data_IF_449835860041
#
_entry.id   IF_449835860041
#
_cell.length_a   1.000
_cell.length_b   1.000
_cell.length_c   1.000
_cell.angle_alpha   90.00
_cell.angle_beta   90.00
_cell.angle_gamma   90.00
#
_symmetry.space_group_name_H-M   'P 1'
#
loop_
_entity.id
_entity.type
_entity.pdbx_description
1 polymer ?
#
# COMPACT_ATOMS: atom_id res chain seq x y z
N UNK A 1 -26.22 -30.67 13.80
CA UNK A 1 -26.18 -29.74 15.47
C UNK A 1 -24.30 -29.32 14.68
N UNK A 2 -24.23 -28.37 14.34
CA UNK A 2 -23.23 -27.42 13.88
C UNK A 2 -22.53 -26.91 15.26
N UNK A 3 -21.18 -27.37 15.36
CA UNK A 3 -20.34 -27.21 16.22
C UNK A 3 -19.11 -25.96 15.62
N UNK A 4 -19.96 -24.85 15.12
CA UNK A 4 -18.99 -23.61 15.32
C UNK A 4 -20.18 -22.65 16.21
N UNK A 5 -19.17 -22.72 17.21
CA UNK A 5 -19.61 -21.94 18.87
C UNK A 5 -19.07 -20.65 18.84
N UNK A 6 -17.62 -20.70 18.26
CA UNK A 6 -16.36 -20.15 18.88
C UNK A 6 -16.45 -18.65 17.97
N UNK A 7 -16.13 -17.50 18.44
CA UNK A 7 -16.33 -16.64 17.93
C UNK A 7 -15.16 -16.16 16.64
N UNK A 8 -15.14 -15.60 15.55
CA UNK A 8 -13.83 -15.55 14.87
C UNK A 8 -13.13 -14.46 15.58
N UNK A 9 -12.04 -15.07 16.07
CA UNK A 9 -10.75 -13.75 16.24
C UNK A 9 -10.40 -13.47 15.13
N UNK A 10 -10.77 -12.35 14.73
CA UNK A 10 -9.78 -11.68 12.99
C UNK A 10 -8.51 -11.20 13.50
N UNK A 11 -7.98 -10.86 14.55
CA UNK A 11 -6.55 -10.74 14.86
C UNK A 11 -5.84 -11.75 14.86
N UNK A 12 -6.49 -13.06 15.43
CA UNK A 12 -5.17 -14.17 15.42
C UNK A 12 -5.52 -14.70 13.39
N UNK A 13 -6.57 -14.58 12.97
CA UNK A 13 -6.45 -14.47 11.67
C UNK A 13 -5.53 -13.72 10.72
N UNK A 14 -5.38 -12.50 10.81
CA UNK A 14 -4.50 -11.72 10.17
C UNK A 14 -3.21 -12.20 10.48
N UNK A 15 -2.67 -12.83 11.83
CA UNK A 15 -1.38 -12.61 12.46
C UNK A 15 -1.30 -13.83 11.74
N UNK A 16 -1.82 -15.22 11.85
CA UNK A 16 -1.48 -16.43 10.90
C UNK A 16 -1.17 -16.17 9.43
N UNK A 17 -2.41 -15.35 8.98
CA UNK A 17 -2.24 -14.56 7.31
C UNK A 17 -0.85 -14.20 6.68
N UNK A 18 -0.47 -13.11 7.95
CA UNK A 18 0.98 -12.24 8.38
C UNK A 18 2.37 -13.56 7.49
N UNK A 19 1.95 -14.59 8.54
CA UNK A 19 2.55 -15.14 9.31
C UNK A 19 2.99 -16.48 7.50
N UNK A 20 1.68 -16.66 7.31
CA UNK A 20 1.90 -17.56 5.48
C UNK A 20 2.51 -16.64 4.68
N UNK A 21 2.18 -15.01 4.85
CA UNK A 21 2.64 -14.65 3.68
C UNK A 21 4.04 -14.24 3.32
N UNK A 22 4.92 -14.44 4.97
CA UNK A 22 6.07 -13.72 5.15
C UNK A 22 6.53 -14.95 4.46
N UNK A 23 6.33 -15.98 3.94
CA UNK A 23 7.23 -17.06 3.49
C UNK A 23 6.60 -16.69 2.08
N UNK A 24 6.12 -16.05 1.41
CA UNK A 24 5.87 -15.59 -0.06
C UNK A 24 4.63 -16.96 -0.46
N UNK A 25 3.82 -17.80 0.08
CA UNK A 25 2.95 -18.86 0.15
C UNK A 25 1.84 -18.61 -0.19
N UNK A 26 1.90 -18.03 -1.21
CA UNK A 26 0.27 -17.37 -1.94
C UNK A 26 -0.60 -18.61 -1.77
N UNK A 27 -0.27 -19.66 -2.25
CA UNK A 27 -1.37 -20.32 -2.47
C UNK A 27 -1.86 -20.87 -0.97
N UNK A 28 -0.87 -20.95 0.27
CA UNK A 28 -1.58 -21.62 1.12
C UNK A 28 -2.93 -20.14 2.17
N UNK A 29 -1.92 -19.05 1.53
CA UNK A 29 -2.34 -17.71 2.24
C UNK A 29 -4.02 -17.54 1.22
N UNK A 30 -4.25 -17.89 -0.36
CA UNK A 30 -5.20 -17.83 -0.56
C UNK A 30 -6.41 -19.28 -0.18
N UNK A 31 -5.73 -20.63 0.41
CA UNK A 31 -6.97 -21.73 0.80
C UNK A 31 -6.93 -21.23 2.48
N UNK A 32 -6.44 -20.32 2.84
CA UNK A 32 -6.45 -19.98 4.38
C UNK A 32 -7.71 -19.10 4.09
N UNK A 33 -7.46 -17.88 3.51
CA UNK A 33 -8.28 -17.06 3.31
C UNK A 33 -10.03 -17.58 2.46
N UNK A 34 -10.19 -18.36 1.98
CA UNK A 34 -11.55 -18.75 1.28
C UNK A 34 -12.14 -19.76 2.22
N UNK A 35 -11.19 -20.83 3.64
CA UNK A 35 -11.78 -21.24 4.24
C UNK A 35 -12.62 -20.33 5.22
N UNK A 36 -11.65 -19.41 6.23
CA UNK A 36 -12.44 -18.69 6.80
C UNK A 36 -13.25 -17.60 6.21
N UNK A 37 -13.30 -17.00 5.04
CA UNK A 37 -14.22 -16.84 4.35
C UNK A 37 -15.60 -17.14 4.26
N UNK A 38 -15.69 -18.84 3.97
CA UNK A 38 -16.90 -19.72 3.67
C UNK A 38 -17.42 -19.74 5.27
N UNK A 39 -16.36 -19.70 6.63
CA UNK A 39 -17.07 -20.23 7.89
C UNK A 39 -17.74 -18.58 8.14
N UNK A 40 -17.06 -17.22 8.29
CA UNK A 40 -17.60 -15.91 8.97
C UNK A 40 -19.02 -16.07 7.92
N UNK A 41 -19.45 -16.43 6.35
CA UNK A 41 -20.57 -16.56 5.84
C UNK A 41 -21.48 -17.56 6.42
N UNK A 42 -21.11 -18.53 6.35
CA UNK A 42 -22.11 -19.72 7.28
C UNK A 42 -22.49 -19.14 8.87
N UNK A 43 -21.28 -18.45 9.40
CA UNK A 43 -21.79 -18.03 10.56
C UNK A 43 -22.42 -16.46 10.56
N UNK A 44 -22.69 -16.07 9.29
CA UNK A 44 -23.59 -14.54 9.21
C UNK A 44 -22.45 -13.58 10.17
N UNK A 45 -21.41 -13.96 10.48
CA UNK A 45 -20.51 -13.10 11.02
C UNK A 45 -19.90 -12.11 9.65
N UNK A 46 -20.68 -10.93 9.42
CA UNK A 46 -20.59 -10.07 9.02
C UNK A 46 -19.44 -8.93 9.50
N UNK A 47 -18.87 -8.98 10.04
CA UNK A 47 -17.84 -8.14 10.68
C UNK A 47 -16.30 -8.86 10.08
N UNK A 48 -16.49 -9.95 10.77
CA UNK A 48 -15.07 -10.75 10.37
C UNK A 48 -15.01 -10.77 9.05
N UNK A 49 -16.21 -11.54 8.11
CA UNK A 49 -16.49 -11.20 6.42
C UNK A 49 -15.57 -10.09 6.21
N UNK A 50 -15.98 -9.03 6.33
CA UNK A 50 -16.03 -7.58 5.85
C UNK A 50 -14.05 -7.93 6.41
N UNK A 51 -14.18 -7.76 7.19
CA UNK A 51 -12.24 -7.97 7.45
C UNK A 51 -11.54 -9.21 6.23
N UNK A 52 -12.05 -10.08 6.29
CA UNK A 52 -11.56 -11.53 5.59
C UNK A 52 -11.47 -10.72 3.48
N UNK A 53 -12.73 -10.73 3.77
CA UNK A 53 -12.64 -9.61 1.99
C UNK A 53 -11.92 -8.43 1.89
N UNK A 54 -10.82 -7.82 2.71
CA UNK A 54 -10.08 -6.87 2.31
C UNK A 54 -8.74 -7.53 2.57
N UNK A 55 -8.81 -8.33 3.25
CA UNK A 55 -7.38 -9.25 2.83
C UNK A 55 -7.39 -9.90 1.54
N UNK A 56 -8.38 -10.56 1.13
CA UNK A 56 -8.36 -10.95 -0.25
C UNK A 56 -8.01 -10.36 -1.08
N UNK A 57 -8.82 -9.26 -1.00
CA UNK A 57 -8.64 -7.76 -2.15
C UNK A 57 -7.07 -7.71 -2.83
N UNK A 58 -6.34 -7.33 -1.06
CA UNK A 58 -5.10 -7.56 -0.92
C UNK A 58 -4.38 -8.60 -1.67
N UNK A 59 -4.78 -9.97 -1.26
CA UNK A 59 -3.91 -11.54 -1.57
C UNK A 59 -4.14 -11.31 -3.22
N UNK A 60 -5.27 -11.05 -3.82
CA UNK A 60 -5.75 -11.05 -4.90
C UNK A 60 -4.93 -10.31 -6.24
N UNK A 61 -4.94 -8.81 -5.82
CA UNK A 61 -4.22 -8.21 -6.18
C UNK A 61 -2.76 -8.45 -6.74
N UNK A 62 -1.88 -8.74 -4.95
CA UNK A 62 -0.74 -9.28 -5.26
C UNK A 62 -0.32 -10.53 -6.26
N UNK A 63 -1.39 -11.71 -6.37
CA UNK A 63 -0.96 -12.84 -7.17
C UNK A 63 -1.41 -11.84 -8.65
N UNK A 64 -2.29 -11.50 -8.89
CA UNK A 64 -2.63 -10.69 -10.28
C UNK A 64 -3.97 -11.62 -11.06
N UNK A 65 -4.64 -12.23 -9.80
CA UNK A 65 -6.23 -12.52 -10.12
C UNK A 65 -7.14 -11.34 -10.16
N UNK A 66 -7.09 -11.01 -11.29
CA UNK A 66 -8.58 -9.76 -10.92
C UNK A 66 -9.47 -9.95 -11.32
N UNK A 67 -10.24 -11.07 -11.09
CA UNK A 67 -11.37 -11.71 -11.13
C UNK A 67 -12.63 -11.92 -9.83
N UNK A 68 -11.26 -12.11 -9.00
CA UNK A 68 -11.22 -12.83 -7.50
C UNK A 68 -10.98 -11.59 -6.56
N UNK A 69 -10.07 -10.13 -6.85
CA UNK A 69 -9.98 -9.70 -6.53
C UNK A 69 -11.13 -8.53 -6.39
N UNK A 70 -11.82 -8.46 -7.95
CA UNK A 70 -13.00 -7.68 -7.78
C UNK A 70 -14.00 -7.99 -7.54
N UNK A 71 -14.19 -9.40 -7.12
CA UNK A 71 -15.71 -10.25 -6.92
C UNK A 71 -15.39 -9.91 -5.14
N UNK A 72 -13.97 -9.31 -4.50
CA UNK A 72 -13.86 -9.31 -3.30
C UNK A 72 -14.06 -7.80 -2.83
N UNK A 73 -14.03 -6.84 -3.83
CA UNK A 73 -14.43 -5.44 -3.62
C UNK A 73 -15.69 -5.12 -3.82
N UNK A 74 -16.43 -5.46 -4.64
CA UNK A 74 -17.96 -5.83 -4.75
C UNK A 74 -18.66 -6.02 -3.38
N UNK A 75 -18.05 -7.43 -3.05
CA UNK A 75 -18.52 -8.09 -1.59
C UNK A 75 -18.28 -7.11 -0.46
N UNK A 76 -16.76 -6.57 -0.31
CA UNK A 76 -16.11 -5.50 0.58
C UNK A 76 -17.15 -4.14 0.59
N UNK A 77 -17.62 -3.53 -0.46
CA UNK A 77 -18.57 -2.62 -0.45
C UNK A 77 -19.83 -2.80 -0.29
N UNK A 78 -20.31 -3.86 -0.76
CA UNK A 78 -21.73 -4.29 -0.38
C UNK A 78 -22.11 -4.48 1.45
N UNK A 79 -20.82 -5.19 1.78
CA UNK A 79 -20.81 -5.49 3.42
C UNK A 79 -20.75 -3.94 4.72
N UNK A 80 -19.86 -3.08 3.64
CA UNK A 80 -19.82 -1.46 4.49
C UNK A 80 -21.55 -1.26 4.44
N UNK A 81 -22.25 -1.24 3.34
CA UNK A 81 -23.91 -0.96 3.51
C UNK A 81 -24.19 -2.09 4.92
N UNK A 82 -24.51 -2.82 4.79
CA UNK A 82 -24.99 -4.02 5.32
C UNK A 82 -24.57 -3.49 6.66
N UNK A 83 -23.20 -3.17 7.01
CA UNK A 83 -22.99 -3.06 8.40
C UNK A 83 -23.10 -1.39 8.91
N UNK A 84 -23.92 -0.74 8.13
CA UNK A 84 -23.53 0.94 8.29
C UNK A 84 -22.68 1.84 8.49
N UNK A 85 -21.51 1.33 7.97
CA UNK A 85 -19.94 1.82 7.74
C UNK A 85 -19.51 2.29 7.25
N UNK A 86 -19.88 3.00 6.16
CA UNK A 86 -19.40 3.63 4.89
C UNK A 86 -18.41 4.97 5.47
N UNK A 87 -19.18 5.76 6.07
CA UNK A 87 -18.60 6.91 6.77
C UNK A 87 -18.00 6.22 8.05
N UNK A 88 -17.21 5.53 7.60
CA UNK A 88 -16.16 5.04 9.16
C UNK A 88 -14.75 5.31 8.75
N UNK A 89 -13.54 4.93 9.00
CA UNK A 89 -12.24 4.63 8.97
C UNK A 89 -12.23 3.31 8.10
N UNK A 90 -12.76 2.43 8.48
CA UNK A 90 -12.97 1.25 7.82
C UNK A 90 -13.33 1.19 6.69
N UNK A 91 -14.34 2.21 6.70
CA UNK A 91 -15.27 2.20 4.69
C UNK A 91 -14.10 2.72 3.98
N UNK A 92 -13.41 4.03 5.11
CA UNK A 92 -12.19 4.28 3.73
C UNK A 92 -11.65 3.56 3.69
N UNK A 93 -10.70 2.55 4.43
CA UNK A 93 -9.57 1.79 3.81
C UNK A 93 -10.62 0.62 2.36
N UNK A 94 -11.81 0.33 3.10
CA UNK A 94 -12.31 -0.44 1.70
C UNK A 94 -12.09 -0.17 0.69
N UNK A 95 -12.42 1.67 0.50
CA UNK A 95 -12.22 2.21 -0.78
C UNK A 95 -11.13 2.36 -1.15
N UNK A 96 -10.27 2.27 -0.29
CA UNK A 96 -8.51 2.52 -0.87
C UNK A 96 -8.02 1.57 -1.12
N UNK A 97 -8.79 0.01 -0.70
CA UNK A 97 -8.25 -0.94 -1.20
C UNK A 97 -8.62 -1.72 -2.64
N UNK A 98 -10.25 -1.12 -3.21
CA UNK A 98 -10.84 -1.39 -4.21
C UNK A 98 -10.09 -0.19 -5.05
N UNK A 99 -9.70 1.07 -4.71
CA UNK A 99 -8.95 1.88 -5.43
C UNK A 99 -7.98 1.78 -5.77
N UNK A 100 -7.03 0.74 -5.22
CA UNK A 100 -5.61 0.45 -5.35
C UNK A 100 -5.88 -1.05 -6.58
N UNK A 101 -6.99 -1.69 -5.93
CA UNK A 101 -7.07 -3.22 -6.86
C UNK A 101 -7.30 -2.09 -8.60
N UNK A 102 -8.33 -1.27 -9.05
CA UNK A 102 -8.36 -1.14 -9.90
C UNK A 102 -7.16 -0.20 -10.74
N UNK A 103 -6.50 0.26 -9.76
CA UNK A 103 -5.33 0.86 -10.46
C UNK A 103 -4.41 -0.35 -11.18
N UNK A 104 -4.06 -1.33 -10.12
CA UNK A 104 -3.31 -2.07 -10.01
C UNK A 104 -3.45 -3.42 -11.38
N UNK A 105 -4.54 -3.56 -12.03
CA UNK A 105 -5.35 -3.68 -13.26
C UNK A 105 -5.02 -2.71 -14.41
N UNK A 106 -4.67 -1.41 -14.26
CA UNK A 106 -4.45 -1.00 -15.43
C UNK A 106 -6.14 -0.46 -15.73
N UNK A 107 -6.72 0.04 -14.73
CA UNK A 107 -8.52 0.87 -14.69
C UNK A 107 -7.69 2.22 -13.86
N UNK A 108 -6.82 3.17 -13.89
CA UNK A 108 -6.97 4.15 -13.00
C UNK A 108 -7.84 4.37 -13.16
N UNK A 109 -8.67 5.38 -13.93
CA UNK A 109 -9.93 5.78 -14.44
C UNK A 109 -10.73 5.41 -12.94
N UNK A 110 -11.40 4.35 -12.95
CA UNK A 110 -12.28 3.51 -12.29
C UNK A 110 -11.41 3.63 -10.35
N UNK A 111 -10.38 4.10 -10.15
CA UNK A 111 -9.68 4.12 -9.27
C UNK A 111 -10.72 5.31 -8.47
N UNK A 112 -10.14 6.54 -9.45
CA UNK A 112 -10.52 8.11 -8.76
C UNK A 112 -11.73 8.15 -7.76
N UNK A 113 -12.73 8.09 -8.27
CA UNK A 113 -14.17 7.64 -7.20
C UNK A 113 -13.64 7.53 -5.83
N UNK A 114 -12.88 5.87 -5.66
CA UNK A 114 -12.81 5.42 -4.24
C UNK A 114 -11.82 6.46 -3.61
N UNK A 115 -10.63 7.19 -4.74
CA UNK A 115 -9.69 7.75 -3.55
C UNK A 115 -10.29 8.79 -3.28
N UNK A 116 -11.02 9.63 -3.75
CA UNK A 116 -11.63 10.47 -3.67
C UNK A 116 -12.56 10.82 -1.99
N UNK A 117 -13.20 9.51 -2.71
CA UNK A 117 -14.15 9.19 -1.06
C UNK A 117 -13.48 8.73 -0.19
N UNK A 118 -12.08 7.71 -0.05
CA UNK A 118 -11.16 7.66 0.81
C UNK A 118 -10.27 8.89 1.45
N UNK A 119 -10.22 9.96 1.00
CA UNK A 119 -9.22 11.22 1.15
C UNK A 119 -10.38 12.04 1.77
N UNK A 120 -11.66 12.26 1.72
CA UNK A 120 -13.00 12.73 1.82
C UNK A 120 -12.71 12.38 3.38
N UNK A 121 -12.86 10.69 3.26
CA UNK A 121 -12.96 10.34 5.00
C UNK A 121 -11.94 10.42 5.62
N UNK A 122 -10.69 10.19 5.42
CA UNK A 122 -9.29 9.94 6.22
C UNK A 122 -9.09 11.30 6.49
N UNK A 123 -9.51 12.69 5.66
CA UNK A 123 -9.17 13.81 6.09
C UNK A 123 -9.67 14.08 6.99
N UNK A 124 -10.90 13.83 7.39
CA UNK A 124 -12.05 14.06 8.24
C UNK A 124 -12.07 13.23 9.64
N UNK A 125 -11.27 12.23 9.78
CA UNK A 125 -12.03 11.52 10.65
C UNK A 125 -10.30 10.88 11.37
N UNK A 126 -9.24 11.07 10.53
CA UNK A 126 -7.72 10.39 10.99
C UNK A 126 -7.02 11.91 11.34
N UNK A 127 -6.22 11.93 12.27
CA UNK A 127 -5.13 12.68 13.11
C UNK A 127 -4.44 13.30 11.73
N UNK A 128 -3.67 14.01 11.46
CA UNK A 128 -2.66 14.75 10.09
C UNK A 128 -1.74 14.44 10.42
N UNK A 129 -0.79 13.52 11.36
CA UNK A 129 0.26 12.48 11.56
C UNK A 129 -0.21 11.38 11.18
N UNK A 130 -1.66 10.50 10.74
CA UNK A 130 -1.48 9.31 10.61
C UNK A 130 -0.94 8.90 9.36
N UNK A 131 0.03 7.91 9.60
CA UNK A 131 0.47 7.00 8.04
C UNK A 131 -0.48 7.15 6.59
N UNK A 132 -1.56 6.26 7.51
CA UNK A 132 -2.62 5.86 6.24
C UNK A 132 -3.20 7.00 5.72
N UNK A 133 -3.12 8.28 5.70
CA UNK A 133 -3.25 9.84 4.83
C UNK A 133 -2.16 9.59 3.74
N UNK A 134 -0.45 9.10 4.46
CA UNK A 134 0.62 9.32 3.43
C UNK A 134 -0.07 8.30 2.81
N UNK A 135 0.41 6.75 2.85
CA UNK A 135 -0.26 5.71 1.84
C UNK A 135 -1.33 5.96 1.14
N UNK A 136 -2.28 6.51 1.68
CA UNK A 136 -3.42 6.84 0.35
C UNK A 136 -3.11 7.55 -0.54
N UNK A 137 -2.37 9.03 -0.33
CA UNK A 137 -2.12 10.48 -0.97
C UNK A 137 -1.19 9.13 -2.20
N UNK A 138 -0.27 8.62 -1.71
CA UNK A 138 0.69 8.27 -2.98
C UNK A 138 0.35 7.32 -3.77
N UNK A 139 -0.72 6.44 -3.18
CA UNK A 139 -1.25 5.60 -3.80
C UNK A 139 -2.08 6.26 -5.15
N UNK A 140 -2.76 6.85 -4.49
CA UNK A 140 -3.88 7.95 -5.50
C UNK A 140 -3.10 9.04 -6.22
N UNK A 141 -2.08 9.21 -6.45
CA UNK A 141 -0.77 10.15 -6.55
C UNK A 141 -0.74 9.13 -7.78
N UNK A 142 -0.17 7.61 -7.59
CA UNK A 142 0.22 6.78 -8.56
C UNK A 142 -1.17 6.50 -9.92
N UNK A 143 -2.07 6.75 -9.22
CA UNK A 143 -3.10 6.38 -10.15
C UNK A 143 -3.37 8.04 -11.16
N UNK A 144 -3.08 9.28 -10.73
CA UNK A 144 -3.24 9.99 -11.35
C UNK A 144 -2.00 10.54 -12.38
N UNK A 145 -0.79 9.72 -12.13
CA UNK A 145 0.28 9.68 -13.22
C UNK A 145 -0.33 8.60 -13.97
N UNK A 146 -0.54 8.00 -13.93
CA UNK A 146 -1.23 6.77 -14.92
C UNK A 146 -1.92 7.28 -16.00
N UNK A 147 -3.25 8.63 -15.27
CA UNK A 147 -4.14 9.42 -15.98
C UNK A 147 -3.47 10.67 -16.58
N UNK A 148 -2.15 10.77 -16.55
CA UNK A 148 -1.24 11.70 -16.80
C UNK A 148 -1.42 13.24 -16.15
N UNK A 149 -2.50 13.39 -15.04
CA UNK A 149 -2.57 14.45 -14.31
C UNK A 149 -1.64 14.45 -13.03
N UNK A 150 -0.52 14.97 -13.87
CA UNK A 150 0.78 15.23 -12.97
C UNK A 150 0.92 16.00 -12.13
N UNK A 151 0.50 16.83 -12.62
CA UNK A 151 0.40 18.55 -10.76
C UNK A 151 -0.72 18.20 -10.00
N UNK A 152 -1.96 17.54 -10.04
CA UNK A 152 -2.54 16.49 -8.88
C UNK A 152 -1.59 15.96 -8.22
N UNK A 153 -1.06 14.98 -8.78
CA UNK A 153 -0.50 13.78 -8.48
C UNK A 153 0.75 14.41 -7.51
N UNK A 154 1.58 15.30 -7.93
CA UNK A 154 2.76 16.01 -7.36
C UNK A 154 2.68 16.92 -6.19
N UNK A 155 1.38 17.24 -6.35
CA UNK A 155 0.39 17.36 -4.80
C UNK A 155 0.08 16.61 -3.99
N UNK A 156 -0.26 15.46 -4.47
CA UNK A 156 -0.61 14.52 -3.38
C UNK A 156 0.79 14.17 -2.53
N UNK A 157 1.85 14.15 -3.67
CA UNK A 157 3.03 13.31 -2.99
C UNK A 157 3.48 14.00 -2.44
N UNK A 158 3.34 15.52 -2.16
CA UNK A 158 3.69 16.64 -1.20
C UNK A 158 2.77 16.42 0.19
N UNK A 159 1.75 16.04 0.46
CA UNK A 159 0.92 16.09 1.51
C UNK A 159 1.37 14.43 1.80
N UNK A 160 1.82 13.63 1.47
CA UNK A 160 2.07 12.50 1.61
C UNK A 160 3.46 12.69 2.51
N UNK A 161 4.44 13.47 2.15
CA UNK A 161 5.47 13.65 2.38
C UNK A 161 5.45 15.14 4.10
N UNK A 162 4.37 15.81 4.01
CA UNK A 162 4.03 16.70 5.19
C UNK A 162 3.60 15.69 6.08
N UNK A 163 2.61 14.81 6.12
CA UNK A 163 1.77 13.94 6.92
C UNK A 163 3.76 12.35 7.35
N UNK A 164 4.20 12.73 6.73
CA UNK A 164 5.47 11.51 6.83
C UNK A 164 6.51 12.65 8.26
N UNK A 165 6.45 13.61 7.36
CA UNK A 165 7.28 15.12 8.19
C UNK A 165 6.76 14.86 9.56
N UNK A 166 5.78 14.99 10.28
CA UNK A 166 5.18 14.76 11.10
C UNK A 166 5.25 14.14 12.16
N UNK A 167 5.67 12.56 11.85
CA UNK A 167 5.60 11.67 12.27
C UNK A 167 7.17 10.73 12.39
N UNK A 168 8.15 11.03 12.99
CA UNK A 168 9.69 10.71 12.61
C UNK A 168 9.94 9.09 12.89
N UNK A 169 8.66 8.20 13.40
CA UNK A 169 8.85 6.74 13.03
C UNK A 169 8.05 6.27 11.35
N UNK A 170 7.84 7.34 10.98
CA UNK A 170 7.67 6.73 9.17
C UNK A 170 8.41 7.42 8.29
N UNK A 171 9.43 8.14 8.49
CA UNK A 171 10.08 8.58 8.02
C UNK A 171 10.88 8.13 6.66
N UNK A 172 10.98 6.75 6.74
CA UNK A 172 11.60 5.80 5.46
C UNK A 172 10.74 5.94 4.73
N UNK A 173 9.21 6.03 4.88
CA UNK A 173 8.33 5.90 3.87
C UNK A 173 8.34 7.32 2.25
N UNK A 174 9.23 7.94 3.48
CA UNK A 174 9.34 9.30 2.07
C UNK A 174 10.52 8.82 1.66
N UNK A 175 11.17 8.16 1.12
CA UNK A 175 12.00 7.78 0.54
C UNK A 175 11.22 7.23 -1.05
N UNK A 176 10.59 6.32 -0.63
CA UNK A 176 9.49 5.78 -1.82
C UNK A 176 8.67 7.08 -2.39
N UNK A 177 7.97 8.03 -1.61
CA UNK A 177 7.11 9.01 -1.90
C UNK A 177 8.24 10.10 -2.97
N UNK A 178 9.38 10.82 -2.59
CA UNK A 178 10.80 11.12 -3.29
C UNK A 178 11.03 10.51 -4.68
N UNK A 179 10.95 8.85 -4.64
CA UNK A 179 11.27 8.17 -5.66
C UNK A 179 9.74 8.29 -6.68
N UNK A 180 8.88 7.98 -6.44
CA UNK A 180 7.36 8.14 -7.14
C UNK A 180 7.51 9.74 -7.56
N UNK A 181 7.97 10.70 -7.02
CA UNK A 181 7.78 11.94 -7.55
C UNK A 181 8.86 11.99 -8.53
N UNK A 182 10.09 11.17 -8.22
CA UNK A 182 10.98 11.37 -9.37
C UNK A 182 10.74 10.76 -10.55
N UNK A 183 9.74 9.49 -10.65
CA UNK A 183 9.32 8.79 -11.81
C UNK A 183 7.93 9.93 -12.22
N UNK A 184 7.09 10.39 -11.36
CA UNK A 184 6.11 11.85 -12.31
C UNK A 184 6.78 13.22 -12.72
N UNK A 185 8.28 13.16 -12.68
CA UNK A 185 8.67 14.50 -13.24
C UNK A 185 9.01 13.95 -14.30
N UNK A 186 9.69 12.56 -14.23
CA UNK A 186 10.37 12.18 -15.76
C UNK A 186 9.15 12.13 -16.12
N UNK A 187 8.25 11.19 -16.05
CA UNK A 187 7.02 10.98 -16.97
C UNK A 187 6.23 11.89 -17.32
N UNK A 188 6.00 13.40 -17.10
CA UNK A 188 5.76 14.21 -17.63
C UNK A 188 6.35 15.48 -18.15
N UNK A 189 8.11 15.59 -18.02
CA UNK A 189 8.86 16.37 -18.67
C UNK A 189 9.70 15.74 -19.54
N UNK A 190 10.21 14.07 -19.54
CA UNK A 190 11.07 13.93 -20.34
C UNK A 190 12.27 13.98 -19.32
N UNK A 191 13.23 12.49 -19.72
CA UNK A 191 14.52 12.60 -18.53
C UNK A 191 15.32 13.58 -18.86
N UNK A 192 15.64 14.13 -19.99
CA UNK A 192 16.79 15.24 -20.64
C UNK A 192 16.13 16.69 -20.21
N UNK A 193 14.94 16.56 -19.64
CA UNK A 193 14.43 18.14 -19.28
C UNK A 193 14.46 18.29 -17.71
N UNK A 194 14.25 17.14 -17.45
CA UNK A 194 13.57 16.89 -16.00
C UNK A 194 14.79 16.51 -14.44
N UNK A 195 16.26 16.22 -15.71
CA UNK A 195 17.49 15.57 -14.73
C UNK A 195 17.57 16.39 -13.35
N UNK A 196 18.08 17.72 -12.98
CA UNK A 196 18.20 18.41 -11.88
C UNK A 196 17.31 17.91 -11.27
N UNK A 197 15.94 18.05 -11.27
CA UNK A 197 14.71 17.68 -10.41
C UNK A 197 14.45 16.43 -9.54
N UNK A 198 14.97 15.31 -10.83
CA UNK A 198 15.09 14.06 -10.84
C UNK A 198 16.03 14.06 -9.31
N UNK A 199 17.36 14.63 -9.85
CA UNK A 199 18.76 14.32 -8.87
C UNK A 199 18.23 14.99 -7.52
N UNK A 200 17.92 15.84 -7.30
CA UNK A 200 17.24 16.50 -6.26
C UNK A 200 15.97 15.68 -5.15
N UNK A 201 15.23 15.07 -6.23
CA UNK A 201 14.38 14.09 -5.36
C UNK A 201 14.97 12.30 -5.00
N UNK A 202 16.74 12.22 -5.60
CA UNK A 202 17.22 10.91 -5.54
C UNK A 202 18.19 11.67 -3.92
N UNK A 203 18.37 12.79 -4.25
CA UNK A 203 19.52 13.16 -3.16
C UNK A 203 18.34 13.31 -1.70
N UNK A 204 17.21 13.77 -1.96
CA UNK A 204 16.28 13.67 -0.37
C UNK A 204 16.23 11.94 -0.48
N UNK A 205 15.76 11.10 -1.13
CA UNK A 205 15.43 9.53 -0.78
C UNK A 205 16.33 8.94 -0.60
N UNK A 206 17.79 9.32 -0.79
CA UNK A 206 19.38 8.71 -0.32
C UNK A 206 19.40 8.97 1.26
N UNK A 207 19.02 10.47 1.37
CA UNK A 207 19.41 11.13 2.95
C UNK A 207 18.26 10.05 3.81
N UNK A 208 17.28 9.84 3.19
CA UNK A 208 16.40 9.46 4.54
C UNK A 208 16.22 8.24 4.24
N UNK A 209 16.98 7.23 3.87
CA UNK A 209 17.59 6.01 3.57
C UNK A 209 19.06 5.90 4.47
N UNK A 210 20.04 6.93 4.42
CA UNK A 210 21.07 6.83 4.93
C UNK A 210 21.17 7.09 6.55
N UNK A 211 20.06 7.96 6.82
CA UNK A 211 19.84 8.31 8.15
C UNK A 211 19.60 7.04 9.30
N UNK A 212 18.46 6.43 8.55
CA UNK A 212 17.42 5.39 8.83
C UNK A 212 18.25 4.16 8.95
N UNK A 213 19.39 3.64 8.56
CA UNK A 213 20.49 2.49 8.25
C UNK A 213 20.85 2.32 9.83
N UNK A 214 21.32 3.04 10.44
CA UNK A 214 21.21 2.65 12.16
C UNK A 214 20.40 1.93 12.63
N UNK A 215 19.11 2.52 12.79
CA UNK A 215 17.97 1.73 13.12
C UNK A 215 17.43 0.14 12.15
N UNK A 216 18.00 0.03 11.50
CA UNK A 216 17.80 -1.21 10.20
C UNK A 216 17.12 -2.56 10.59
N UNK A 217 15.94 -2.41 10.18
CA UNK A 217 14.84 -3.49 10.34
C UNK A 217 14.66 -4.28 9.47
N UNK A 218 13.61 -5.13 9.63
CA UNK A 218 13.05 -6.24 8.41
C UNK A 218 12.08 -4.96 7.29
N UNK A 219 11.72 -3.82 8.02
CA UNK A 219 10.69 -2.94 7.08
C UNK A 219 11.97 -2.18 6.51
N UNK A 220 13.15 -1.47 7.02
CA UNK A 220 14.17 -0.97 6.31
C UNK A 220 14.53 -1.59 5.26
N UNK A 221 14.85 -3.33 5.28
CA UNK A 221 15.24 -3.64 4.10
C UNK A 221 14.23 -3.85 2.89
N UNK A 222 13.42 -4.08 3.57
CA UNK A 222 11.84 -4.29 2.48
C UNK A 222 11.44 -2.75 1.59
N UNK A 223 11.98 -1.82 2.14
CA UNK A 223 12.35 -0.18 1.65
C UNK A 223 13.15 -0.01 0.77
N UNK A 224 14.55 -0.32 1.44
CA UNK A 224 15.69 -0.34 0.39
C UNK A 224 15.71 -1.39 -1.04
N UNK A 225 14.79 -2.49 -0.84
CA UNK A 225 14.46 -3.38 -2.05
C UNK A 225 13.73 -2.51 -2.91
N UNK A 226 12.94 -2.22 -2.46
CA UNK A 226 12.33 -1.14 -3.78
C UNK A 226 13.05 0.08 -4.15
N UNK A 227 13.39 0.81 -3.78
CA UNK A 227 14.28 2.09 -3.72
C UNK A 227 15.56 1.73 -4.66
N UNK A 228 16.32 0.60 -4.13
CA UNK A 228 17.58 -0.10 -4.68
C UNK A 228 17.17 0.05 -6.70
N UNK A 229 16.04 -0.20 -6.78
CA UNK A 229 15.61 -0.44 -8.37
C UNK A 229 15.57 0.94 -9.47
N UNK A 230 14.67 2.08 -8.62
CA UNK A 230 15.07 2.98 -8.83
C UNK A 230 15.84 3.72 -9.05
N UNK A 231 17.03 3.57 -8.03
CA UNK A 231 18.40 4.57 -8.10
C UNK A 231 18.76 3.47 -9.35
N UNK A 232 18.89 2.35 -9.54
CA UNK A 232 19.63 1.62 -10.54
C UNK A 232 18.92 2.49 -12.00
N UNK A 233 17.90 2.64 -12.20
CA UNK A 233 17.06 2.99 -13.36
C UNK A 233 17.97 4.56 -13.83
N UNK A 234 17.59 5.32 -12.67
CA UNK A 234 18.10 6.65 -12.91
C UNK A 234 20.30 6.89 -13.03
N UNK A 235 20.65 5.74 -13.31
CA UNK A 235 22.05 5.58 -13.32
C UNK A 235 22.49 5.60 -11.49
N UNK A 236 22.23 5.66 -10.72
CA UNK A 236 22.76 5.09 -9.66
C UNK A 236 23.33 3.90 -9.44
N UNK A 237 24.11 3.59 -10.20
CA UNK A 237 24.26 1.63 -9.47
C UNK A 237 24.69 1.03 -8.51
N UNK A 238 25.84 2.33 -8.51
CA UNK A 238 26.70 1.85 -6.94
C UNK A 238 25.83 2.13 -5.41
N UNK A 239 24.68 3.18 -5.71
CA UNK A 239 23.89 3.09 -4.48
C UNK A 239 23.07 1.90 -4.49
N UNK A 240 22.48 2.21 -5.68
CA UNK A 240 21.23 0.32 -5.92
C UNK A 240 22.12 -0.66 -5.16
N UNK A 241 23.51 -0.59 -5.32
CA UNK A 241 24.03 -1.85 -4.81
C UNK A 241 24.32 -2.04 -3.74
N UNK A 242 24.83 -0.78 -3.13
CA UNK A 242 24.89 -0.62 -1.62
C UNK A 242 23.69 -1.01 -0.79
N UNK A 243 22.20 -0.77 -1.49
CA UNK A 243 21.00 -0.54 -0.95
C UNK A 243 20.21 -2.38 -0.80
N UNK A 244 21.08 -2.96 -1.62
CA UNK A 244 21.05 -4.59 -1.92
C UNK A 244 21.90 -4.82 -1.19
N UNK A 245 23.10 -4.71 -0.38
CA UNK A 245 23.96 -5.32 0.36
C UNK A 245 23.23 -5.28 1.72
N UNK A 246 23.06 -3.57 1.89
CA UNK A 246 22.30 -3.51 3.43
C UNK A 246 20.80 -4.65 3.08
N UNK A 247 20.06 -4.91 2.46
CA UNK A 247 18.69 -5.65 2.46
C UNK A 247 19.37 -7.26 3.07
N UNK A 248 20.20 -7.68 2.32
CA UNK A 248 20.99 -9.09 2.55
C UNK A 248 21.19 -9.20 3.63
N UNK A 249 22.50 -8.21 4.23
CA UNK A 249 22.54 -8.27 5.58
C UNK A 249 21.46 -8.99 7.01
N UNK A 250 20.60 -7.77 7.01
CA UNK A 250 19.46 -7.85 7.36
C UNK A 250 18.85 -8.94 6.99
N UNK A 251 18.45 -9.62 6.17
CA UNK A 251 17.89 -11.18 6.09
C UNK A 251 18.59 -11.96 6.62
N UNK A 252 19.74 -11.80 6.07
CA UNK A 252 20.75 -13.43 6.58
C UNK A 252 21.09 -13.01 7.92
N UNK A 253 20.93 -11.92 8.84
CA UNK A 253 21.05 -11.08 10.38
C UNK A 253 22.98 -11.90 10.12
N UNK A 254 23.53 -11.10 9.43
CA UNK A 254 24.98 -10.84 9.63
C UNK A 254 25.73 -9.49 9.50
#
# INVERSE_FOLDING_TARGET
MNNFENPININNLISELDHILSKNDYNSARDFLEKWVDIAQNQNDNKSLFSLCNECIGLYRKIGDKENCYKYCGRSLDLLKVLNIENTVAGATAYTNCATAYKAFGEADKSIPYFENAVQLYETLLSENDRRLAGLYNNFALSLVDLKNFEKALELYEKAIDVLNKNPKFNLEQAVSYLNMANAVEAQKGLENACEEIDILLDKAQKVLDEKYSEADGNYAFVCEKCATVFGYYGYEDYALQLQARCRRIYEGT
#
